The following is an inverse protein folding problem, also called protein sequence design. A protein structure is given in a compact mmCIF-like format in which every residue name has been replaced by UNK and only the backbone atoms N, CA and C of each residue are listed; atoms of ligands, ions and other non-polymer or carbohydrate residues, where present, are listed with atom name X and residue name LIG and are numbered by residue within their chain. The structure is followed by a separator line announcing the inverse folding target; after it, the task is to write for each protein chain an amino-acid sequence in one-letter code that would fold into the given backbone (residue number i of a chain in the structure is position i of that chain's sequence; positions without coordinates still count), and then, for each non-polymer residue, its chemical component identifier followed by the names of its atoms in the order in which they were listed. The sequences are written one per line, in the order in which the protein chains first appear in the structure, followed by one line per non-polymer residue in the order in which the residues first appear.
data_IF_587483225411
#
_entry.id   IF_587483225411
#
_cell.length_a   1.000
_cell.length_b   1.000
_cell.length_c   1.000
_cell.angle_alpha   90.00
_cell.angle_beta   90.00
_cell.angle_gamma   90.00
#
_symmetry.space_group_name_H-M   'P 1'
#
loop_
_entity.id
_entity.type
_entity.pdbx_description
1 polymer ?
#
# COMPACT_ATOMS: atom_id res chain seq x y z
N UNK A 1 -14.79 4.59 -24.99
CA UNK A 1 -15.37 4.52 -23.54
C UNK A 1 -14.63 3.13 -23.74
N UNK A 2 -13.57 3.16 -22.38
CA UNK A 2 -13.18 1.85 -22.06
C UNK A 2 -14.00 0.50 -21.65
N UNK A 3 -13.91 -0.83 -22.16
CA UNK A 3 -15.02 -1.62 -21.94
C UNK A 3 -14.66 -1.87 -20.08
N UNK A 4 -15.76 -2.98 -20.23
CA UNK A 4 -16.00 -3.03 -18.62
C UNK A 4 -14.79 -4.19 -18.00
N UNK A 5 -13.95 -5.18 -19.12
CA UNK A 5 -13.25 -5.78 -18.69
C UNK A 5 -11.57 -4.89 -18.80
N UNK A 6 -11.71 -3.63 -19.86
CA UNK A 6 -10.83 -3.06 -19.71
C UNK A 6 -10.74 -2.57 -18.40
N UNK A 7 -11.83 -1.83 -18.09
CA UNK A 7 -11.45 -1.01 -16.55
C UNK A 7 -11.11 -2.00 -15.37
N UNK A 8 -11.71 -3.02 -15.87
CA UNK A 8 -11.15 -3.58 -14.31
C UNK A 8 -10.31 -4.32 -14.37
N UNK A 9 -9.41 -4.31 -15.72
CA UNK A 9 -7.57 -5.19 -15.63
C UNK A 9 -6.87 -3.25 -15.11
N UNK A 10 -7.03 -2.26 -15.33
CA UNK A 10 -6.81 -1.22 -14.94
C UNK A 10 -6.91 -1.27 -13.70
N UNK A 11 -8.34 -1.48 -12.75
CA UNK A 11 -8.68 -1.67 -11.42
C UNK A 11 -7.52 -2.49 -11.13
N UNK A 12 -7.15 -3.59 -10.80
CA UNK A 12 -6.63 -4.87 -10.41
C UNK A 12 -5.22 -5.23 -11.51
N UNK A 13 -4.39 -4.35 -11.18
CA UNK A 13 -3.19 -4.79 -12.66
C UNK A 13 -2.27 -6.26 -12.50
N UNK A 14 -2.59 -6.80 -11.25
CA UNK A 14 -1.72 -7.63 -10.45
C UNK A 14 -3.13 -8.89 -10.09
N UNK A 15 -4.14 -8.63 -10.56
CA UNK A 15 -5.26 -9.30 -9.90
C UNK A 15 -5.58 -8.57 -8.46
N UNK A 16 -6.59 -9.78 -7.87
CA UNK A 16 -7.20 -9.13 -6.41
C UNK A 16 -6.52 -9.80 -5.90
N UNK A 17 -6.57 -9.33 -4.60
CA UNK A 17 -5.78 -9.60 -2.84
C UNK A 17 -6.72 -10.71 -2.01
N UNK A 18 -6.03 -12.29 -2.51
CA UNK A 18 -6.71 -13.17 -1.80
C UNK A 18 -6.35 -13.31 -0.72
N UNK A 19 -6.75 -13.33 0.23
CA UNK A 19 -6.39 -13.70 1.84
C UNK A 19 -5.76 -14.80 2.28
N UNK A 20 -4.65 -15.60 2.30
CA UNK A 20 -3.89 -16.70 2.60
C UNK A 20 -4.49 -17.38 3.42
N UNK A 21 -4.80 -18.80 3.43
CA UNK A 21 -5.36 -19.70 4.70
C UNK A 21 -4.15 -20.01 5.14
N UNK A 22 -2.77 -20.17 4.53
CA UNK A 22 -1.34 -20.79 5.11
C UNK A 22 -0.80 -19.76 4.60
N UNK A 23 0.11 -19.03 5.98
CA UNK A 23 1.23 -18.41 5.47
C UNK A 23 2.58 -19.18 6.03
N UNK A 24 3.55 -19.51 5.23
CA UNK A 24 4.79 -20.20 5.44
C UNK A 24 5.99 -19.20 6.17
N UNK A 25 6.86 -19.56 6.80
CA UNK A 25 7.70 -18.68 7.01
C UNK A 25 8.77 -17.97 6.43
N UNK A 26 9.01 -18.88 4.88
CA UNK A 26 8.99 -18.50 3.40
C UNK A 26 8.39 -17.61 3.21
N UNK A 27 7.00 -17.86 2.72
CA UNK A 27 5.92 -16.78 2.16
C UNK A 27 6.28 -15.35 3.67
N UNK A 28 6.60 -15.60 4.66
CA UNK A 28 6.64 -14.38 5.49
C UNK A 28 7.87 -13.39 5.07
N UNK A 29 8.82 -13.97 4.67
CA UNK A 29 10.07 -13.82 4.50
C UNK A 29 9.77 -12.96 3.33
N UNK A 30 9.08 -13.68 2.43
CA UNK A 30 8.63 -12.83 1.05
C UNK A 30 7.89 -11.30 0.91
N UNK A 31 7.33 -11.41 1.80
CA UNK A 31 6.50 -10.46 2.07
C UNK A 31 6.99 -9.70 2.89
N UNK A 32 8.26 -9.47 3.78
CA UNK A 32 8.64 -8.50 4.23
C UNK A 32 9.90 -8.17 3.25
N UNK A 33 10.30 -8.97 2.46
CA UNK A 33 11.29 -8.58 1.33
C UNK A 33 10.02 -7.30 0.33
N UNK A 34 9.14 -8.04 0.03
CA UNK A 34 8.29 -6.79 -1.15
C UNK A 34 7.72 -5.58 -0.20
N UNK A 35 7.64 -6.01 0.93
CA UNK A 35 7.25 -4.06 1.55
C UNK A 35 8.60 -3.50 2.08
N UNK A 36 10.01 -4.18 2.09
CA UNK A 36 11.22 -3.64 1.77
C UNK A 36 11.37 -2.77 0.63
N UNK A 37 10.98 -3.25 -0.11
CA UNK A 37 11.56 -2.78 -1.80
C UNK A 37 10.93 -1.83 -2.20
N UNK A 38 9.45 -1.75 -1.68
CA UNK A 38 8.57 -0.51 -2.20
C UNK A 38 9.12 0.62 -2.37
N UNK A 39 9.35 1.20 -1.38
CA UNK A 39 9.92 2.72 -1.15
C UNK A 39 10.44 3.11 -2.44
N UNK A 40 12.02 2.37 -2.65
CA UNK A 40 12.86 2.76 -3.50
C UNK A 40 12.22 2.37 -5.06
N UNK A 41 11.74 1.42 -5.09
CA UNK A 41 11.00 1.13 -6.24
C UNK A 41 9.63 2.37 -6.96
N UNK A 42 9.17 2.68 -5.73
CA UNK A 42 8.27 3.98 -6.10
C UNK A 42 9.15 5.13 -6.37
N UNK A 43 10.19 5.25 -5.62
CA UNK A 43 10.76 6.46 -6.18
C UNK A 43 11.89 6.62 -7.34
N UNK A 44 11.86 5.52 -7.77
CA UNK A 44 12.55 4.85 -9.08
C UNK A 44 11.54 5.55 -10.40
N UNK A 45 10.14 5.20 -9.91
CA UNK A 45 8.94 5.22 -11.00
C UNK A 45 8.52 6.68 -11.38
N UNK A 46 8.82 7.36 -10.12
CA UNK A 46 7.89 8.76 -9.87
C UNK A 46 9.04 10.03 -9.53
N UNK A 47 10.44 10.07 -9.40
CA UNK A 47 11.00 11.32 -8.69
C UNK A 47 11.47 12.06 -10.28
N UNK A 48 11.18 11.24 -11.51
CA UNK A 48 11.71 11.57 -12.70
C UNK A 48 10.58 12.31 -13.42
N UNK A 49 9.38 12.40 -12.92
CA UNK A 49 8.23 12.72 -13.54
C UNK A 49 7.80 14.06 -13.31
N UNK A 50 7.22 14.87 -14.34
CA UNK A 50 6.89 16.52 -14.49
C UNK A 50 5.64 16.21 -13.69
N UNK A 51 5.18 18.01 -13.36
CA UNK A 51 4.16 18.23 -12.53
C UNK A 51 2.88 17.77 -13.19
N UNK A 52 2.80 17.71 -14.74
CA UNK A 52 1.65 17.29 -15.52
C UNK A 52 1.25 15.72 -15.73
N UNK A 53 2.24 15.16 -16.10
CA UNK A 53 2.37 13.59 -15.72
C UNK A 53 2.38 12.87 -14.06
N UNK A 54 2.16 13.88 -12.81
CA UNK A 54 2.23 13.32 -11.39
C UNK A 54 0.91 13.78 -11.67
N UNK A 55 0.10 14.74 -12.33
CA UNK A 55 -1.35 15.12 -12.24
C UNK A 55 -2.48 14.05 -13.62
N UNK A 56 -1.71 13.20 -13.77
CA UNK A 56 -2.38 11.53 -14.95
C UNK A 56 -2.84 11.21 -14.23
N UNK A 57 -4.08 10.49 -15.00
CA UNK A 57 -4.71 9.49 -13.87
C UNK A 57 -4.85 8.38 -14.36
N UNK A 58 -4.81 7.60 -13.03
CA UNK A 58 -4.01 6.05 -14.15
C UNK A 58 -5.30 5.39 -14.84
N UNK A 59 -6.70 5.51 -14.32
CA UNK A 59 -8.06 5.27 -15.19
C UNK A 59 -8.78 6.29 -15.07
N UNK A 60 -9.77 6.05 -15.72
CA UNK A 60 -10.81 6.49 -15.51
C UNK A 60 -11.30 6.73 -14.50
N UNK A 61 -11.81 7.93 -13.62
CA UNK A 61 -12.51 8.00 -12.34
C UNK A 61 -11.38 7.69 -11.45
N UNK A 62 -10.14 6.92 -11.57
CA UNK A 62 -9.63 6.79 -10.68
C UNK A 62 -8.48 8.06 -10.12
N UNK A 63 -7.97 8.25 -9.37
CA UNK A 63 -6.39 8.82 -8.33
C UNK A 63 -5.51 9.04 -10.03
N UNK A 64 -4.63 9.87 -9.79
CA UNK A 64 -3.37 10.56 -10.53
C UNK A 64 -2.44 10.20 -9.48
N UNK A 65 -1.52 9.88 -10.23
CA UNK A 65 0.20 9.94 -9.62
C UNK A 65 -0.02 10.28 -8.36
N UNK A 66 -0.22 11.64 -8.00
CA UNK A 66 0.28 12.31 -7.16
C UNK A 66 -0.57 11.50 -5.68
N UNK A 67 -1.53 11.61 -6.03
CA UNK A 67 -2.61 10.84 -5.02
C UNK A 67 -2.16 9.82 -4.62
N UNK A 68 -1.86 8.48 -5.95
CA UNK A 68 -1.54 7.10 -5.30
C UNK A 68 -0.51 7.51 -4.22
N UNK A 69 0.46 8.13 -4.44
CA UNK A 69 1.73 8.26 -4.04
C UNK A 69 1.74 8.64 -2.04
N UNK A 70 0.33 9.47 -1.97
CA UNK A 70 0.78 9.91 -1.22
C UNK A 70 -1.02 8.86 -0.36
N UNK A 71 -1.52 8.17 -0.91
CA UNK A 71 -2.40 7.06 -0.55
C UNK A 71 -1.63 6.65 -0.11
N UNK A 72 -0.45 5.80 -0.67
CA UNK A 72 0.27 4.49 -0.15
C UNK A 72 0.95 4.87 0.77
N UNK A 73 1.86 6.15 1.20
CA UNK A 73 2.21 6.63 2.15
C UNK A 73 1.11 6.85 3.70
N UNK A 74 0.13 6.98 3.39
CA UNK A 74 -0.94 7.29 4.65
C UNK A 74 -1.77 5.88 4.82
N UNK A 75 -2.32 4.86 3.56
CA UNK A 75 -2.08 3.64 3.88
C UNK A 75 -1.40 2.73 5.24
N UNK A 76 0.30 3.18 4.12
CA UNK A 76 1.07 2.14 4.95
C UNK A 76 1.47 2.59 6.31
N UNK A 77 1.33 3.78 6.51
CA UNK A 77 1.28 4.59 8.30
C UNK A 77 0.07 3.92 9.01
N UNK A 78 -1.30 3.65 8.43
CA UNK A 78 -2.30 3.10 9.14
C UNK A 78 -1.76 1.29 9.25
N UNK A 79 -0.89 0.94 8.41
CA UNK A 79 -0.74 -0.58 8.42
C UNK A 79 0.12 0.02 9.77
N UNK A 80 1.42 0.48 9.62
CA UNK A 80 2.21 0.30 10.77
C UNK A 80 1.52 0.50 12.17
N UNK A 81 1.03 1.20 12.72
CA UNK A 81 -0.02 1.80 13.46
C UNK A 81 -0.67 0.52 13.27
N UNK A 82 -1.67 0.16 12.92
CA UNK A 82 -2.42 -1.60 13.08
C UNK A 82 -1.20 -2.42 14.11
N UNK A 83 -0.42 -2.93 13.14
CA UNK A 83 1.16 -4.10 13.87
C UNK A 83 1.30 -3.56 15.03
N UNK A 84 1.63 -2.05 15.70
CA UNK A 84 1.95 -1.77 16.73
C UNK A 84 0.61 -2.10 17.75
N UNK A 85 -0.54 -1.74 17.52
CA UNK A 85 -1.88 -1.94 18.40
C UNK A 85 -1.87 -3.94 18.54
N UNK A 86 -2.06 -4.19 17.25
CA UNK A 86 -1.86 -5.77 17.76
C UNK A 86 -1.38 -6.11 18.32
N UNK A 87 0.45 -5.88 18.38
CA UNK A 87 1.32 -6.09 19.28
C UNK A 87 1.11 -5.89 20.65
N UNK A 88 0.80 -4.94 20.97
CA UNK A 88 0.59 -4.25 22.77
C UNK A 88 -0.77 -4.46 23.30
N UNK A 89 -2.12 -4.92 22.67
CA UNK A 89 -3.75 -4.75 22.77
C UNK A 89 -3.84 -6.68 22.31
N UNK A 90 -4.92 -6.82 22.89
CA UNK A 90 -5.68 -7.97 23.08
C UNK A 90 -6.35 -7.98 21.91
N UNK A 91 -6.15 -8.48 20.84
CA UNK A 91 -7.51 -8.55 19.67
C UNK A 91 -7.66 -7.15 19.29
N UNK A 92 -6.81 -5.83 19.44
CA UNK A 92 -7.96 -4.75 18.66
C UNK A 92 -8.86 -4.29 18.21
N UNK A 93 -9.63 -3.76 18.09
CA UNK A 93 -10.90 -3.11 16.85
C UNK A 93 -9.69 -1.53 16.65
N UNK A 94 -9.48 -2.00 15.10
CA UNK A 94 -8.86 -0.82 14.77
C UNK A 94 -9.49 0.38 14.22
N UNK A 95 -8.80 1.18 13.87
CA UNK A 95 -9.71 2.55 13.06
C UNK A 95 -9.65 2.16 11.77
N UNK A 96 -10.84 2.14 11.35
CA UNK A 96 -10.97 2.67 9.90
C UNK A 96 -10.81 3.94 9.10
N UNK A 97 -10.40 4.39 7.92
CA UNK A 97 -10.49 5.54 7.46
C UNK A 97 -10.89 5.83 5.92
N UNK A 98 -11.32 6.83 5.70
CA UNK A 98 -11.89 7.09 4.54
C UNK A 98 -10.63 7.47 3.46
N UNK A 99 -10.22 6.79 3.10
CA UNK A 99 -9.01 6.70 1.89
C UNK A 99 -9.40 7.76 0.88
N UNK A 100 -10.69 7.62 0.72
CA UNK A 100 -11.10 8.80 -0.79
C UNK A 100 -11.52 10.35 -0.29
N UNK A 101 -11.89 10.10 0.82
CA UNK A 101 -11.99 11.50 1.89
C UNK A 101 -10.35 12.26 1.99
N UNK A 102 -9.23 11.20 2.24
CA UNK A 102 -8.08 11.64 2.59
C UNK A 102 -7.20 12.31 1.38
N UNK A 103 -7.36 11.29 0.13
CA UNK A 103 -7.07 11.88 -0.89
C UNK A 103 -7.22 13.05 -1.64
N UNK A 104 -8.42 13.89 -1.63
CA UNK A 104 -9.19 14.88 -1.35
C UNK A 104 -8.60 16.06 -0.37
N UNK A 105 -8.05 15.66 0.16
CA UNK A 105 -7.23 16.94 1.32
C UNK A 105 -6.33 17.86 0.73
N UNK A 106 -6.23 19.13 1.24
CA UNK A 106 -5.02 19.77 0.70
C UNK A 106 -3.70 19.22 0.52
N UNK A 107 -3.35 18.32 1.93
CA UNK A 107 -1.99 17.78 1.61
C UNK A 107 -1.97 16.62 0.42
N UNK A 108 -2.83 16.31 0.05
CA UNK A 108 -2.80 15.30 -0.57
C UNK A 108 -2.81 15.55 -2.03
N UNK A 109 -3.40 16.62 -2.03
CA UNK A 109 -3.39 17.65 -3.38
C UNK A 109 -2.33 18.47 -3.83
N UNK A 110 -1.57 19.28 -3.03
CA UNK A 110 -0.62 19.98 -3.35
C UNK A 110 0.71 20.18 -2.77
N UNK A 111 0.63 18.95 -1.81
CA UNK A 111 2.43 18.25 -1.45
C UNK A 111 3.06 17.53 -2.49
N UNK A 112 3.82 18.38 -2.54
CA UNK A 112 5.46 17.58 -3.49
C UNK A 112 5.34 16.16 -3.27
N UNK A 113 5.40 14.96 -3.83
CA UNK A 113 5.21 13.93 -3.82
C UNK A 113 6.73 13.10 -2.95
N UNK A 114 7.80 14.09 -3.52
CA UNK A 114 9.19 13.97 -2.67
C UNK A 114 8.98 14.26 -0.95
N UNK A 115 8.06 14.48 -0.55
CA UNK A 115 7.78 14.19 1.05
C UNK A 115 7.05 12.73 1.27
N UNK A 116 5.86 12.23 0.53
CA UNK A 116 5.53 11.39 1.01
C UNK A 116 6.86 9.86 0.56
N UNK A 117 7.30 10.08 -0.10
CA UNK A 117 8.71 9.11 -0.86
C UNK A 117 9.49 9.43 0.75
N UNK A 118 10.25 10.33 0.91
CA UNK A 118 10.67 10.55 2.51
C UNK A 118 10.31 10.04 3.51
N UNK A 119 8.90 10.22 3.74
CA UNK A 119 7.96 9.92 4.89
C UNK A 119 8.22 8.30 4.61
N UNK A 120 7.67 7.41 3.41
CA UNK A 120 7.60 6.34 3.01
C UNK A 120 8.91 5.27 3.57
N UNK A 121 10.35 5.81 2.93
CA UNK A 121 11.65 5.60 3.34
C UNK A 121 11.34 5.32 4.67
N UNK A 122 11.35 6.44 5.65
CA UNK A 122 11.79 6.36 7.06
C UNK A 122 10.27 5.41 7.91
N UNK A 123 9.33 5.77 7.15
CA UNK A 123 8.20 4.60 7.78
C UNK A 123 8.83 3.27 7.71
N UNK A 124 9.18 2.38 6.48
CA UNK A 124 9.31 1.34 6.14
C UNK A 124 10.64 1.00 6.30
N UNK A 125 11.35 1.78 6.57
CA UNK A 125 12.54 1.40 7.64
C UNK A 125 12.19 0.86 8.84
N UNK A 126 11.64 1.68 9.47
CA UNK A 126 11.30 0.98 11.02
C UNK A 126 9.86 0.13 11.28
N UNK A 127 9.50 -0.24 9.86
CA UNK A 127 8.59 -1.35 10.00
C UNK A 127 9.30 -2.68 9.68
N UNK A 128 10.20 -2.58 9.15
CA UNK A 128 10.90 -3.75 8.61
C UNK A 128 11.47 -4.12 9.85
N UNK A 129 12.35 -3.01 10.82
CA UNK A 129 13.14 -3.65 11.92
C UNK A 129 11.94 -4.14 13.19
N UNK A 130 11.07 -3.39 12.39
CA UNK A 130 9.73 -4.71 14.07
C UNK A 130 9.82 -5.37 13.36
N UNK A 131 8.94 -6.08 11.73
CA UNK A 131 8.87 -6.88 11.69
C UNK A 131 9.48 -7.89 11.23
N UNK A 132 11.27 -8.04 11.42
CA UNK A 132 12.45 -9.02 11.45
C UNK A 132 12.65 -9.54 12.99
N UNK A 133 11.93 -8.53 13.90
CA UNK A 133 12.65 -9.12 15.41
C UNK A 133 11.29 -9.51 15.51
N UNK A 134 9.84 -9.65 14.95
CA UNK A 134 8.90 -10.50 15.17
C UNK A 134 9.11 -11.88 15.52
N UNK A 135 8.35 -12.70 16.90
CA UNK A 135 8.27 -13.96 16.68
C UNK A 135 7.30 -15.02 16.03
N UNK A 136 7.48 -16.38 15.83
CA UNK A 136 6.03 -16.54 14.95
C UNK A 136 4.72 -16.37 15.12
N UNK A 137 4.84 -16.30 16.70
CA UNK A 137 3.61 -16.30 17.72
C UNK A 137 3.34 -14.81 17.57
N UNK A 138 3.84 -13.63 17.35
CA UNK A 138 3.68 -11.99 17.13
C UNK A 138 2.67 -12.49 15.73
N UNK A 139 3.33 -13.28 14.38
CA UNK A 139 2.83 -12.78 13.43
C UNK A 139 1.28 -13.55 14.07
N UNK A 140 0.86 -14.04 14.38
CA UNK A 140 -0.15 -15.06 14.67
C UNK A 140 -1.43 -13.79 15.58
N UNK A 141 -0.67 -12.87 16.04
CA UNK A 141 -1.67 -11.66 16.62
C UNK A 141 -2.47 -11.61 15.39
N UNK A 142 -3.86 -10.66 16.75
CA UNK A 142 -5.01 -10.42 15.49
C UNK A 142 -4.92 -9.04 15.61
N UNK A 143 -6.33 -8.54 14.95
CA UNK A 143 -7.16 -7.51 15.05
C UNK A 143 -8.23 -7.86 14.20
N UNK A 144 -9.25 -6.54 14.78
CA UNK A 144 -10.68 -6.43 14.16
C UNK A 144 -10.82 -5.87 13.04
N UNK A 145 -11.32 -5.72 12.18
CA UNK A 145 -11.53 -5.00 11.00
C UNK A 145 -13.09 -3.95 11.25
N UNK A 146 -13.23 -3.12 11.80
CA UNK A 146 -14.60 -2.52 12.39
C UNK A 146 -15.53 -2.35 11.47
N UNK A 147 -15.86 -2.31 9.88
CA UNK A 147 -16.52 -2.46 8.84
C UNK A 147 -16.93 -3.66 8.68
N UNK A 148 -16.00 -4.57 8.66
CA UNK A 148 -16.31 -5.82 8.11
C UNK A 148 -16.40 -7.05 9.21
N UNK A 149 -16.04 -6.94 10.58
CA UNK A 149 -16.08 -7.42 11.63
C UNK A 149 -14.91 -8.86 11.02
N UNK A 150 -14.29 -8.34 10.23
CA UNK A 150 -13.01 -9.81 9.59
C UNK A 150 -11.72 -9.43 11.13
N UNK A 151 -11.44 -10.89 11.21
CA UNK A 151 -10.60 -10.79 11.92
C UNK A 151 -9.11 -11.27 10.79
N UNK A 152 -8.77 -10.07 10.92
CA UNK A 152 -6.64 -10.32 10.44
C UNK A 152 -5.90 -10.80 11.59
N UNK A 153 -5.30 -12.10 10.97
CA UNK A 153 -3.53 -12.18 11.82
C UNK A 153 -2.97 -10.78 11.46
N UNK A 154 -1.55 -10.88 11.80
CA UNK A 154 -0.20 -10.35 11.61
C UNK A 154 0.14 -10.31 10.56
N UNK A 155 -0.07 -11.91 9.87
CA UNK A 155 0.77 -12.20 8.63
C UNK A 155 -0.16 -12.16 7.66
N UNK A 156 -1.48 -12.11 7.78
CA UNK A 156 -2.41 -11.82 6.85
C UNK A 156 -2.69 -10.25 6.34
N UNK A 157 -2.12 -9.50 7.04
CA UNK A 157 -2.17 -8.12 6.98
C UNK A 157 -0.30 -7.76 6.17
N UNK A 158 0.28 -8.67 6.57
CA UNK A 158 1.31 -8.46 5.92
C UNK A 158 1.83 -9.01 4.52
N UNK A 159 0.47 -10.05 4.19
CA UNK A 159 0.15 -10.35 2.83
C UNK A 159 -0.47 -9.37 1.95
N UNK A 160 -1.44 -8.81 2.87
CA UNK A 160 -1.99 -7.52 2.38
C UNK A 160 -0.89 -6.34 1.64
N UNK A 161 -0.52 -6.26 2.87
CA UNK A 161 0.60 -4.51 2.68
C UNK A 161 1.77 -5.15 1.27
N UNK A 162 2.00 -6.48 1.34
CA UNK A 162 3.02 -6.64 0.21
C UNK A 162 2.24 -6.72 -1.28
N UNK A 163 1.06 -7.36 -1.48
CA UNK A 163 0.03 -6.96 -2.58
C UNK A 163 -0.41 -5.24 -2.86
N UNK A 164 -0.41 -4.73 -1.72
CA UNK A 164 -1.17 -3.75 -2.02
C UNK A 164 -0.02 -2.50 -2.54
N UNK A 165 1.35 -2.26 -1.95
CA UNK A 165 2.18 -1.64 -1.70
C UNK A 165 2.35 -2.11 -3.66
N UNK A 166 2.46 -3.63 -4.36
CA UNK A 166 2.70 -3.49 -5.17
C UNK A 166 1.74 -3.30 -6.71
N UNK A 167 0.52 -3.50 -6.25
CA UNK A 167 -0.71 -3.26 -6.47
C UNK A 167 -0.38 -1.85 -7.18
N UNK A 168 -0.55 -0.94 -6.19
CA UNK A 168 -0.26 0.38 -6.50
C UNK A 168 0.98 0.83 -7.52
N UNK A 169 2.08 0.23 -6.85
CA UNK A 169 3.36 0.79 -7.73
C UNK A 169 2.74 0.03 -9.13
N UNK A 170 2.20 -0.91 -9.59
CA UNK A 170 1.74 -1.49 -10.72
C UNK A 170 0.77 -0.42 -11.70
N UNK A 171 -0.03 0.27 -10.96
CA UNK A 171 -0.60 1.45 -11.36
C UNK A 171 0.24 2.45 -12.29
N UNK A 172 1.21 2.83 -11.26
CA UNK A 172 1.72 4.41 -11.90
C UNK A 172 2.36 3.40 -13.19
N UNK A 173 3.22 2.02 -13.13
CA UNK A 173 3.76 1.47 -14.45
C UNK A 173 2.86 1.47 -15.66
N UNK A 174 1.50 0.80 -15.64
CA UNK A 174 1.03 0.57 -16.59
C UNK A 174 0.30 1.72 -17.08
N UNK A 175 0.54 2.78 -16.21
CA UNK A 175 0.47 4.48 -17.02
C UNK A 175 1.29 4.45 -17.70
N UNK A 176 2.46 4.60 -17.35
CA UNK A 176 3.76 5.15 -17.62
C UNK A 176 3.60 4.39 -19.33
N UNK A 177 3.34 3.16 -19.21
CA UNK A 177 3.75 1.99 -20.09
C UNK A 177 2.90 2.58 -21.33
N UNK A 178 1.16 3.28 -20.54
CA UNK A 178 0.58 3.39 -21.88
C UNK A 178 0.92 4.75 -22.76
N UNK A 179 1.51 5.58 -21.66
CA UNK A 179 1.70 7.11 -22.18
C UNK A 179 2.95 7.25 -22.86
N UNK A 180 3.93 6.11 -22.95
CA UNK A 180 5.35 5.71 -23.09
C UNK A 180 6.45 6.96 -22.30
N UNK A 181 6.15 6.82 -21.20
CA UNK A 181 7.37 7.48 -20.50
C UNK A 181 7.87 6.71 -19.85
N UNK A 182 8.90 5.18 -20.19
CA UNK A 182 9.72 4.66 -19.78
C UNK A 182 11.21 5.11 -19.78
#
# INVERSE_FOLDING_TARGET
MSTEEEIENLKFPIGEFEIPEQVSVENIRDYIDEVARLPQALIEEVEHLDQDQLQMVYRPEGWNIRQLVHHIADSHMSAFMRFKWALTEDEPTIKAFNEKGFAELADSKFTPVTLSLGFLKALHAKWIILLENMSTEDFERTFIHPESGFRYSLKQSLANYAWHGKHHLEHIIELKKREGWD
#
